data_IF_559251608985
#
_entry.id   IF_559251608985
#
_cell.length_a   1.000
_cell.length_b   1.000
_cell.length_c   1.000
_cell.angle_alpha   90.00
_cell.angle_beta   90.00
_cell.angle_gamma   90.00
#
_symmetry.space_group_name_H-M   'P 1'
#
loop_
_entity.id
_entity.type
_entity.pdbx_description
1 polymer ?
#
# COMPACT_ATOMS: atom_id res chain seq x y z
N UNK A 1 -12.63 10.80 -6.82
CA UNK A 1 -11.67 10.29 -6.27
C UNK A 1 -10.32 10.41 -6.72
N UNK A 2 -10.18 9.85 -7.79
CA UNK A 2 -8.70 10.14 -8.48
C UNK A 2 -9.37 10.42 -10.14
N UNK A 3 -8.73 11.35 -10.66
CA UNK A 3 -8.57 11.74 -11.88
C UNK A 3 -7.32 11.34 -12.77
N UNK A 4 -7.73 9.71 -13.48
CA UNK A 4 -6.51 9.16 -14.06
C UNK A 4 -6.52 10.31 -15.38
N UNK A 5 -7.88 10.26 -16.06
CA UNK A 5 -7.62 11.09 -17.62
C UNK A 5 -7.10 12.28 -17.82
N UNK A 6 -6.72 13.34 -16.70
CA UNK A 6 -6.09 14.34 -16.87
C UNK A 6 -5.12 14.14 -16.75
N UNK A 7 -4.50 12.86 -15.80
CA UNK A 7 -3.05 13.19 -15.48
C UNK A 7 -2.74 12.42 -17.08
N UNK A 8 -3.46 11.38 -17.23
CA UNK A 8 -2.75 10.63 -18.55
C UNK A 8 -3.23 11.63 -19.38
N UNK A 9 -3.76 12.45 -20.07
CA UNK A 9 -3.85 13.76 -20.67
C UNK A 9 -1.94 14.11 -21.14
N UNK A 10 -1.60 14.68 -19.77
CA UNK A 10 -0.49 15.74 -19.56
C UNK A 10 0.78 15.11 -20.18
N UNK A 11 0.83 13.23 -20.31
CA UNK A 11 1.82 12.88 -20.37
C UNK A 11 1.55 11.48 -21.81
N UNK A 12 0.37 11.85 -22.69
CA UNK A 12 -0.51 10.97 -23.70
C UNK A 12 0.84 11.01 -24.78
N UNK A 13 1.49 11.44 -25.42
CA UNK A 13 1.85 11.38 -26.40
C UNK A 13 3.09 10.27 -26.41
N UNK A 14 3.91 10.80 -24.83
CA UNK A 14 5.21 9.44 -24.51
C UNK A 14 4.59 8.23 -24.09
N UNK A 15 3.20 8.12 -23.61
CA UNK A 15 2.59 6.88 -22.89
C UNK A 15 2.10 6.14 -24.51
N UNK A 16 0.90 6.97 -25.49
CA UNK A 16 0.89 6.29 -27.08
C UNK A 16 2.35 6.08 -27.52
N UNK A 17 2.87 6.05 -27.71
CA UNK A 17 4.56 6.02 -28.36
C UNK A 17 4.98 4.80 -27.76
N UNK A 18 4.99 4.80 -26.53
CA UNK A 18 5.41 3.61 -25.47
C UNK A 18 4.48 2.28 -25.74
N UNK A 19 3.57 2.74 -25.80
CA UNK A 19 2.73 1.08 -26.08
C UNK A 19 3.14 0.94 -27.34
N UNK A 20 2.58 1.86 -28.15
CA UNK A 20 2.46 1.47 -29.61
C UNK A 20 4.09 0.79 -29.72
N UNK A 21 5.03 1.25 -29.51
CA UNK A 21 5.78 0.49 -30.01
C UNK A 21 6.17 -1.09 -29.38
N UNK A 22 5.61 -1.28 -27.96
CA UNK A 22 5.67 -2.62 -27.42
C UNK A 22 4.59 -3.26 -28.80
N UNK A 23 3.82 -2.77 -29.14
CA UNK A 23 2.75 -4.13 -30.09
C UNK A 23 3.45 -3.91 -31.01
N UNK A 24 4.09 -2.70 -31.46
CA UNK A 24 4.47 -3.49 -33.05
C UNK A 24 5.80 -4.24 -32.68
N UNK A 25 6.25 -4.11 -32.31
CA UNK A 25 7.86 -5.22 -31.42
C UNK A 25 7.61 -6.64 -30.97
N UNK A 26 5.79 -6.53 -30.89
CA UNK A 26 5.14 -8.04 -30.37
C UNK A 26 6.24 -8.37 -29.15
N UNK A 27 6.70 -7.43 -28.45
CA UNK A 27 7.37 -7.76 -27.23
C UNK A 27 6.55 -8.27 -25.76
N UNK A 28 5.43 -8.63 -25.75
CA UNK A 28 4.38 -8.69 -24.71
C UNK A 28 4.92 -9.00 -23.55
N UNK A 29 5.78 -10.09 -23.46
CA UNK A 29 5.92 -10.27 -22.46
C UNK A 29 7.66 -10.13 -21.94
N UNK A 30 8.07 -10.11 -20.85
CA UNK A 30 9.65 -9.95 -20.46
C UNK A 30 10.58 -9.16 -21.71
N UNK A 31 9.95 -8.27 -22.19
CA UNK A 31 10.62 -7.30 -22.56
C UNK A 31 11.39 -6.44 -21.96
N UNK A 32 12.17 -5.60 -23.17
CA UNK A 32 13.12 -4.99 -22.59
C UNK A 32 12.60 -3.45 -21.95
N UNK A 33 11.49 -2.93 -21.80
CA UNK A 33 10.91 -2.28 -20.87
C UNK A 33 10.76 -2.45 -19.84
N UNK A 34 10.66 -4.01 -19.34
CA UNK A 34 10.78 -4.71 -17.75
C UNK A 34 11.95 -4.57 -17.37
N UNK A 35 12.85 -4.96 -17.88
CA UNK A 35 14.03 -4.74 -17.63
C UNK A 35 14.81 -3.11 -17.32
N UNK A 36 14.28 -2.62 -17.81
CA UNK A 36 14.53 -1.09 -18.04
C UNK A 36 14.44 -0.53 -16.92
N UNK A 37 12.93 -0.72 -16.88
CA UNK A 37 11.86 -0.32 -15.89
C UNK A 37 12.24 -1.00 -14.33
N UNK A 38 12.97 -2.25 -13.92
CA UNK A 38 13.63 -2.69 -12.96
C UNK A 38 14.90 -1.74 -12.43
N UNK A 39 15.64 -1.66 -13.57
CA UNK A 39 16.62 -1.25 -13.18
C UNK A 39 16.69 0.31 -12.44
N UNK A 40 15.74 0.99 -13.32
CA UNK A 40 15.30 2.52 -12.76
C UNK A 40 14.73 2.53 -11.23
N UNK A 41 14.06 1.42 -11.25
CA UNK A 41 13.05 1.50 -9.80
C UNK A 41 13.94 0.46 -8.83
N UNK A 42 14.89 -0.30 -9.00
CA UNK A 42 16.26 -0.56 -8.40
C UNK A 42 17.10 0.61 -7.71
N UNK A 43 17.36 1.89 -9.05
CA UNK A 43 17.48 2.91 -8.64
C UNK A 43 16.90 4.00 -7.87
N UNK A 44 15.84 3.92 -7.97
CA UNK A 44 15.15 4.80 -7.04
C UNK A 44 14.57 4.41 -5.86
N UNK A 45 14.60 3.62 -5.82
CA UNK A 45 14.29 2.61 -4.14
C UNK A 45 15.23 2.51 -3.15
N UNK A 46 16.52 2.70 -4.40
CA UNK A 46 18.11 2.33 -3.32
C UNK A 46 18.57 0.61 -2.93
N UNK A 47 17.44 0.17 -4.05
CA UNK A 47 17.92 -1.27 -3.13
C UNK A 47 18.34 -2.29 -4.19
N UNK A 48 18.97 -3.54 -3.81
CA UNK A 48 20.26 -4.54 -5.01
C UNK A 48 19.05 -5.14 -6.04
N UNK A 49 17.76 -5.59 -5.82
CA UNK A 49 16.73 -6.32 -6.45
C UNK A 49 15.79 -5.76 -5.99
N UNK A 50 15.01 -5.97 -7.30
CA UNK A 50 13.29 -5.84 -8.07
C UNK A 50 13.09 -7.02 -8.42
N UNK A 51 12.19 -7.26 -8.14
CA UNK A 51 11.40 -8.46 -8.54
C UNK A 51 9.97 -8.03 -9.32
N UNK A 52 9.73 -7.57 -10.88
CA UNK A 52 8.31 -7.06 -10.70
C UNK A 52 7.44 -8.57 -11.40
N UNK A 53 6.07 -7.76 -10.84
CA UNK A 53 5.07 -9.25 -10.88
C UNK A 53 3.90 -8.28 -11.05
N UNK A 54 2.50 -9.19 -11.17
CA UNK A 54 1.23 -9.16 -12.06
C UNK A 54 0.53 -8.03 -11.08
N UNK A 55 0.77 -8.07 -9.67
CA UNK A 55 0.05 -7.53 -9.40
C UNK A 55 0.34 -7.36 -7.57
N UNK A 56 0.02 -6.64 -6.39
CA UNK A 56 0.30 -6.16 -5.45
C UNK A 56 0.01 -7.56 -4.28
N UNK A 57 -0.87 -8.33 -4.43
CA UNK A 57 -1.91 -9.09 -3.92
C UNK A 57 -0.37 -10.55 -3.88
N UNK A 58 -0.17 -10.63 -5.46
CA UNK A 58 0.74 -11.70 -5.57
C UNK A 58 2.24 -11.54 -5.29
N UNK A 59 2.08 -9.95 -4.64
CA UNK A 59 3.64 -9.95 -4.80
C UNK A 59 4.00 -10.01 -3.21
N UNK A 60 3.19 -10.21 -2.16
CA UNK A 60 2.93 -10.15 -0.63
C UNK A 60 2.89 -11.76 -1.00
N UNK A 61 1.65 -12.31 -1.59
CA UNK A 61 1.87 -13.90 -1.67
C UNK A 61 3.26 -15.01 -1.74
N UNK A 62 3.81 -14.15 -3.03
CA UNK A 62 5.22 -14.71 -3.28
C UNK A 62 5.89 -14.28 -1.87
N UNK A 63 6.28 -13.10 -1.96
CA UNK A 63 6.83 -13.00 -0.10
C UNK A 63 6.95 -13.74 0.67
N UNK A 64 5.81 -14.34 1.26
CA UNK A 64 5.53 -15.20 2.35
C UNK A 64 5.75 -16.42 1.30
N UNK A 65 5.98 -16.59 0.31
CA UNK A 65 6.09 -18.05 -0.45
C UNK A 65 7.73 -18.26 -0.17
N UNK A 66 8.37 -17.09 -0.27
CA UNK A 66 10.05 -16.94 -0.38
C UNK A 66 10.49 -17.08 0.81
N UNK A 67 9.85 -16.63 1.83
CA UNK A 67 10.36 -17.26 3.13
C UNK A 67 10.42 -18.58 3.70
N UNK A 68 9.86 -19.35 2.64
CA UNK A 68 9.48 -20.85 2.71
C UNK A 68 9.12 -20.94 4.53
N UNK A 69 7.88 -20.47 4.40
CA UNK A 69 6.63 -20.54 6.03
C UNK A 69 5.66 -21.42 5.60
N UNK A 70 5.31 -22.00 6.50
CA UNK A 70 4.67 -23.53 5.98
C UNK A 70 3.10 -23.07 6.75
N UNK A 71 2.54 -24.04 6.25
CA UNK A 71 1.25 -23.90 6.85
C UNK A 71 0.93 -24.29 8.03
N UNK A 72 0.31 -23.44 9.11
CA UNK A 72 0.08 -23.42 10.61
C UNK A 72 1.05 -22.12 10.86
N UNK A 73 2.29 -21.74 9.96
CA UNK A 73 3.04 -20.88 10.77
C UNK A 73 1.81 -19.53 11.30
N UNK A 74 2.64 -18.46 12.16
CA UNK A 74 1.53 -17.48 12.04
C UNK A 74 2.56 -15.97 11.63
N UNK A 75 1.56 -15.88 11.16
CA UNK A 75 1.64 -13.98 10.53
C UNK A 75 1.15 -12.81 11.17
N UNK A 76 1.67 -12.19 11.95
CA UNK A 76 1.02 -10.49 12.98
C UNK A 76 1.28 -9.75 11.82
N UNK A 77 -0.58 -9.56 11.62
CA UNK A 77 -0.58 -7.55 10.69
C UNK A 77 -1.25 -7.06 11.53
N UNK A 78 -1.48 -5.79 11.05
CA UNK A 78 -2.99 -5.43 11.80
C UNK A 78 -4.25 -5.58 10.80
N UNK A 79 -5.09 -5.74 11.39
CA UNK A 79 -6.52 -5.81 10.74
C UNK A 79 -7.00 -4.69 10.55
N UNK A 80 -6.95 -3.49 10.26
CA UNK A 80 -7.14 -1.85 9.59
C UNK A 80 -5.85 -2.23 8.31
N UNK A 81 -6.69 -2.61 7.34
CA UNK A 81 -5.69 -2.58 5.79
C UNK A 81 -6.57 -3.33 4.94
N UNK A 82 -6.20 -3.18 3.57
CA UNK A 82 -6.48 -3.85 2.42
C UNK A 82 -6.85 -5.26 2.83
N UNK A 83 -7.56 -6.18 2.34
CA UNK A 83 -8.09 -7.36 2.54
C UNK A 83 -6.71 -8.28 1.66
N UNK A 84 -5.84 -8.04 0.90
CA UNK A 84 -4.91 -8.60 0.02
C UNK A 84 -3.79 -8.88 1.63
N UNK A 85 -3.51 -7.70 2.21
CA UNK A 85 -2.32 -8.11 3.19
C UNK A 85 -2.59 -9.62 4.18
N UNK A 86 -4.15 -9.68 4.08
CA UNK A 86 -4.44 -10.76 5.36
C UNK A 86 -4.85 -12.15 4.47
N UNK A 87 -5.59 -11.97 3.25
CA UNK A 87 -5.73 -12.86 2.43
C UNK A 87 -4.84 -13.94 1.90
N UNK A 88 -3.35 -13.27 1.54
CA UNK A 88 -2.56 -14.24 1.01
C UNK A 88 -2.43 -14.95 2.68
N UNK A 89 -2.38 -14.46 3.69
CA UNK A 89 -1.67 -15.48 4.67
C UNK A 89 -2.97 -16.78 4.72
N UNK A 90 -3.93 -16.35 4.65
CA UNK A 90 -5.03 -17.46 4.89
C UNK A 90 -5.06 -18.21 3.42
N UNK A 91 -4.79 -17.84 2.58
CA UNK A 91 -4.68 -18.80 0.78
C UNK A 91 -3.53 -19.58 1.19
N UNK A 92 -2.59 -19.26 1.95
CA UNK A 92 -0.90 -19.83 1.83
C UNK A 92 -1.57 -21.19 3.13
N UNK A 93 -2.34 -21.48 3.63
CA UNK A 93 -2.55 -22.12 5.09
C UNK A 93 -2.08 -21.74 6.44
N UNK A 94 -1.74 -19.81 6.34
CA UNK A 94 -0.59 -19.46 7.25
C UNK A 94 -1.92 -18.67 8.74
N UNK A 95 -1.65 -18.74 9.87
CA UNK A 95 -2.69 -18.50 10.44
C UNK A 95 -2.06 -16.75 10.50
N UNK A 96 -3.28 -15.93 10.64
CA UNK A 96 -3.14 -14.35 10.21
C UNK A 96 -3.48 -14.13 11.92
N UNK A 97 -2.13 -13.42 12.93
CA UNK A 97 -2.34 -13.00 13.93
C UNK A 97 -2.33 -11.58 14.08
N UNK A 98 -4.18 -11.21 13.77
CA UNK A 98 -4.34 -9.54 14.19
C UNK A 98 -3.77 -9.20 15.17
N UNK A 99 -3.18 -7.57 14.88
CA UNK A 99 -3.06 -6.90 16.33
C UNK A 99 -3.65 -5.51 15.92
N UNK A 100 -3.77 -5.03 17.04
CA UNK A 100 -4.66 -3.25 17.00
C UNK A 100 -3.20 -1.98 15.89
N UNK A 101 -4.16 -1.52 15.92
CA UNK A 101 -3.40 -0.28 15.61
C UNK A 101 -3.04 1.31 16.40
N UNK A 102 -2.33 1.69 15.96
CA UNK A 102 -2.61 3.80 16.70
C UNK A 102 -3.63 4.21 16.43
N UNK A 103 -4.24 4.88 17.35
CA UNK A 103 -5.10 5.78 16.87
C UNK A 103 -5.39 7.07 16.20
N UNK A 104 -3.71 7.68 15.79
CA UNK A 104 -3.43 8.41 14.77
C UNK A 104 -2.85 8.35 13.47
N UNK A 105 -1.93 7.25 14.12
CA UNK A 105 -1.29 6.93 12.35
C UNK A 105 -2.19 5.80 11.55
N UNK A 106 -2.93 4.77 12.33
CA UNK A 106 -3.59 4.24 11.55
C UNK A 106 -2.68 2.91 11.04
N UNK A 107 -1.74 3.01 11.43
CA UNK A 107 -0.57 2.20 11.52
C UNK A 107 -0.54 1.18 12.41
N UNK A 108 -0.37 0.05 12.01
CA UNK A 108 -0.03 -1.28 13.27
C UNK A 108 0.83 -0.67 14.22
N UNK A 109 0.58 -0.97 15.89
CA UNK A 109 0.82 -0.60 16.87
C UNK A 109 1.92 -1.35 17.44
N UNK A 110 3.38 -1.12 17.58
CA UNK A 110 4.41 -1.87 17.79
C UNK A 110 3.92 -2.37 19.41
N UNK A 111 3.54 -1.26 20.21
CA UNK A 111 3.34 -2.70 22.02
C UNK A 111 2.57 -3.33 21.57
N UNK A 112 1.50 -3.82 20.60
CA UNK A 112 1.11 -5.09 20.60
C UNK A 112 1.27 -6.19 19.94
N UNK A 113 2.20 -5.82 19.10
CA UNK A 113 3.47 -7.30 18.59
C UNK A 113 3.61 -8.00 19.67
N UNK A 114 4.38 -7.18 20.72
CA UNK A 114 5.35 -8.76 21.34
C UNK A 114 4.43 -9.38 22.17
N UNK A 115 3.41 -9.11 22.60
CA UNK A 115 2.24 -9.31 23.42
C UNK A 115 1.87 -10.50 22.45
N UNK A 116 1.78 -10.20 21.27
CA UNK A 116 0.93 -11.33 19.74
C UNK A 116 1.44 -12.32 19.57
N UNK A 117 3.49 -12.36 20.25
CA UNK A 117 4.46 -13.55 19.38
C UNK A 117 3.93 -15.03 20.33
N UNK A 118 4.01 -15.95 19.33
CA UNK A 118 3.91 -17.47 19.96
C UNK A 118 5.06 -18.17 19.81
N UNK A 119 5.65 -19.21 20.07
CA UNK A 119 6.94 -20.21 18.97
C UNK A 119 6.51 -20.12 17.54
N UNK A 120 4.89 -20.07 17.20
CA UNK A 120 4.53 -20.39 15.68
C UNK A 120 4.77 -19.15 14.85
N UNK A 121 4.73 -17.85 15.58
CA UNK A 121 5.19 -16.47 15.01
C UNK A 121 6.62 -17.06 14.32
N UNK A 122 6.23 -16.52 12.87
CA UNK A 122 7.48 -16.55 11.65
C UNK A 122 7.99 -15.16 10.96
N UNK A 123 6.62 -14.32 10.69
CA UNK A 123 6.51 -13.02 10.42
C UNK A 123 5.56 -11.92 10.44
N UNK A 124 5.99 -10.54 10.64
CA UNK A 124 5.28 -9.35 10.63
C UNK A 124 5.14 -8.69 9.38
N UNK A 125 3.93 -8.47 8.87
CA UNK A 125 3.62 -7.51 7.96
C UNK A 125 2.94 -6.39 8.32
N UNK A 126 3.69 -5.44 8.52
CA UNK A 126 3.55 -4.15 8.57
C UNK A 126 2.77 -3.47 7.82
N UNK A 127 1.90 -2.14 7.38
CA UNK A 127 1.25 -1.60 6.18
C UNK A 127 1.31 -0.46 6.15
N UNK A 128 2.18 0.00 5.32
CA UNK A 128 2.35 1.85 4.95
C UNK A 128 1.13 2.15 4.73
N UNK A 129 0.22 2.63 5.29
CA UNK A 129 -1.15 2.59 5.22
C UNK A 129 -1.77 4.03 5.03
N UNK A 130 -2.33 4.53 3.85
CA UNK A 130 -3.02 5.16 3.39
C UNK A 130 -1.65 6.02 2.39
N UNK A 131 -0.33 5.93 2.79
CA UNK A 131 0.89 6.83 2.23
C UNK A 131 1.95 7.31 3.36
N UNK A 132 1.48 6.60 4.51
CA UNK A 132 2.32 6.66 5.67
C UNK A 132 3.08 5.57 6.01
N UNK A 133 4.18 5.96 6.63
CA UNK A 133 5.29 4.69 7.16
C UNK A 133 4.76 4.25 8.65
N UNK A 134 4.80 2.84 8.36
CA UNK A 134 4.54 2.43 9.96
C UNK A 134 5.65 2.66 10.55
N UNK A 135 5.77 2.34 12.41
CA UNK A 135 7.08 2.95 12.92
C UNK A 135 8.07 1.37 12.69
N UNK A 136 8.73 1.37 11.53
CA UNK A 136 9.33 0.68 11.06
C UNK A 136 10.87 0.21 12.34
N UNK A 137 11.43 1.37 12.67
CA UNK A 137 12.47 0.67 13.96
C UNK A 137 12.04 0.25 14.99
N UNK A 138 10.99 0.51 15.63
CA UNK A 138 9.99 -0.55 16.59
C UNK A 138 10.04 -1.98 15.97
N UNK A 139 9.27 -1.70 15.00
CA UNK A 139 8.83 -3.39 14.16
C UNK A 139 10.17 -4.02 14.25
N UNK A 140 11.37 -3.40 13.45
CA UNK A 140 12.57 -4.12 12.93
C UNK A 140 13.63 -4.59 14.38
N UNK A 141 13.29 -3.60 15.97
CA UNK A 141 13.79 -3.68 16.98
C UNK A 141 13.21 -5.17 17.52
N UNK A 142 11.77 -5.53 17.67
CA UNK A 142 11.21 -6.81 18.22
C UNK A 142 11.47 -7.85 16.96
N UNK A 143 11.54 -7.75 16.05
CA UNK A 143 11.40 -8.69 14.69
C UNK A 143 13.10 -8.97 15.12
N UNK A 144 14.04 -8.66 14.93
CA UNK A 144 15.43 -9.03 15.35
C UNK A 144 15.57 -10.15 16.77
N UNK A 145 14.89 -9.56 17.78
CA UNK A 145 14.85 -10.00 19.13
C UNK A 145 14.16 -11.38 19.37
N UNK A 146 13.14 -11.61 18.14
CA UNK A 146 12.43 -13.00 18.08
C UNK A 146 12.85 -13.54 16.98
N UNK A 147 13.58 -13.26 16.12
CA UNK A 147 14.20 -13.50 14.39
C UNK A 147 13.08 -14.02 13.79
N UNK A 148 12.23 -12.96 13.82
CA UNK A 148 10.67 -13.01 12.87
C UNK A 148 11.06 -12.07 11.20
N UNK A 149 10.96 -12.91 10.42
CA UNK A 149 10.60 -12.44 9.25
C UNK A 149 9.93 -10.93 9.12
N UNK A 150 10.20 -9.19 8.26
CA UNK A 150 9.40 -8.83 8.15
C UNK A 150 8.95 -8.11 6.78
N UNK A 151 7.86 -8.53 6.43
CA UNK A 151 7.52 -8.34 5.02
C UNK A 151 6.73 -6.71 4.87
N UNK A 152 6.85 -5.58 4.12
CA UNK A 152 6.51 -4.50 3.91
C UNK A 152 5.56 -4.39 3.32
N UNK A 153 4.25 -4.19 3.72
CA UNK A 153 3.13 -3.97 2.28
C UNK A 153 3.29 -2.18 2.22
N UNK A 154 4.26 -2.06 1.48
CA UNK A 154 4.29 -0.95 0.81
C UNK A 154 3.23 -0.31 -0.27
N UNK A 155 1.66 -0.85 -0.43
CA UNK A 155 1.33 -0.88 -1.92
C UNK A 155 0.64 0.40 -1.36
N UNK A 156 0.20 1.46 -0.46
CA UNK A 156 -0.18 2.48 -0.48
C UNK A 156 1.07 4.11 -0.31
N UNK A 157 2.23 3.30 -0.39
CA UNK A 157 3.35 4.60 0.49
C UNK A 157 4.55 4.50 -0.40
N UNK A 158 4.39 3.72 -1.68
CA UNK A 158 5.64 4.04 -2.65
C UNK A 158 6.18 5.85 -2.58
N UNK A 159 7.55 5.55 -2.52
CA UNK A 159 7.97 7.36 -2.92
C UNK A 159 7.84 8.30 -1.30
N UNK A 160 7.33 7.08 -0.59
CA UNK A 160 7.21 7.71 1.25
C UNK A 160 8.76 7.44 1.82
N UNK A 161 9.06 8.14 2.23
CA UNK A 161 10.52 7.93 2.60
C UNK A 161 10.48 7.87 4.53
N UNK A 162 11.03 7.19 4.92
CA UNK A 162 11.27 6.98 6.55
C UNK A 162 12.42 7.61 7.30
N UNK A 163 11.99 8.31 7.95
CA UNK A 163 13.54 8.77 9.16
C UNK A 163 13.28 8.42 9.95
N UNK A 164 14.51 7.38 10.34
CA UNK A 164 15.17 6.51 11.15
C UNK A 164 15.72 7.81 12.49
N UNK A 165 15.63 6.71 13.30
CA UNK A 165 16.05 7.71 14.90
C UNK A 165 17.69 7.66 15.32
N UNK A 166 18.27 6.82 13.89
CA UNK A 166 19.98 7.41 14.11
C UNK A 166 20.22 8.36 13.12
N UNK A 167 19.20 9.05 12.23
CA UNK A 167 19.03 10.03 11.14
C UNK A 167 19.50 9.05 9.79
N UNK A 168 19.29 8.31 9.52
CA UNK A 168 19.26 7.45 8.49
C UNK A 168 17.95 7.79 7.70
N UNK A 169 17.83 8.07 6.49
CA UNK A 169 16.53 7.73 5.95
C UNK A 169 16.76 6.63 4.56
N UNK A 170 15.22 6.30 4.43
CA UNK A 170 14.98 4.88 3.46
C UNK A 170 14.23 5.25 2.90
N UNK A 171 13.84 4.75 2.01
CA UNK A 171 12.68 4.60 1.18
C UNK A 171 11.51 2.84 1.84
N UNK A 172 10.32 3.24 2.32
CA UNK A 172 9.35 2.34 2.85
C UNK A 172 9.41 1.34 1.69
N UNK A 173 9.00 0.32 2.36
CA UNK A 173 9.69 -0.97 1.25
C UNK A 173 10.90 -1.88 1.42
N UNK A 174 11.89 -0.78 1.94
CA UNK A 174 13.48 -1.12 1.74
C UNK A 174 14.21 -1.72 3.69
N UNK A 175 13.15 -1.52 4.31
CA UNK A 175 13.61 -1.48 5.88
C UNK A 175 13.81 -3.16 6.22
N UNK A 176 13.10 -3.87 6.12
CA UNK A 176 11.94 -5.45 6.14
C UNK A 176 13.17 -5.84 5.43
N UNK A 177 12.75 -7.59 5.04
CA UNK A 177 13.03 -8.56 4.47
C UNK A 177 13.09 -8.03 2.83
N UNK A 178 11.35 -8.49 2.98
CA UNK A 178 11.31 -8.09 1.68
C UNK A 178 10.19 -6.64 1.27
N UNK A 179 10.45 -5.96 1.08
CA UNK A 179 8.61 -4.85 0.21
C UNK A 179 7.94 -5.50 -0.92
N UNK A 180 6.85 -5.03 -0.60
CA UNK A 180 5.44 -5.51 -1.41
C UNK A 180 5.01 -4.12 -2.08
N UNK A 181 4.75 -4.05 -3.57
CA UNK A 181 3.92 -2.78 -3.76
C UNK A 181 3.09 -2.91 -5.02
N UNK A 182 2.18 -2.57 -5.32
CA UNK A 182 1.20 -2.45 -5.99
C UNK A 182 0.98 -1.04 -7.36
N UNK A 183 1.14 -0.76 -8.48
CA UNK A 183 0.96 -0.40 -9.46
C UNK A 183 -0.74 -0.74 -10.00
N UNK A 184 -1.50 -0.75 -8.96
CA UNK A 184 -2.95 -0.59 -9.61
C UNK A 184 -3.10 0.94 -10.13
N UNK A 185 -3.92 1.14 -10.85
CA UNK A 185 -3.86 2.45 -11.56
C UNK A 185 -4.08 3.62 -10.82
N UNK A 186 -4.62 3.50 -9.50
CA UNK A 186 -5.24 5.18 -8.75
C UNK A 186 -4.32 4.64 -7.18
N UNK A 187 -3.06 4.01 -7.53
CA UNK A 187 -1.54 4.37 -6.97
C UNK A 187 -0.61 5.29 -7.40
N UNK A 188 0.09 5.61 -6.12
CA UNK A 188 1.29 6.95 -6.21
C UNK A 188 2.10 6.46 -7.54
N UNK A 189 2.32 5.48 -7.64
CA UNK A 189 3.26 5.14 -9.24
C UNK A 189 2.07 3.94 -9.72
N UNK A 190 0.73 4.06 -10.52
CA UNK A 190 0.27 3.26 -11.26
C UNK A 190 0.32 3.37 -12.55
N UNK A 191 0.19 1.80 -13.23
CA UNK A 191 0.00 1.08 -14.66
C UNK A 191 -1.34 1.74 -15.04
N UNK A 192 -1.66 1.08 -16.02
CA UNK A 192 -2.84 1.01 -16.70
C UNK A 192 -3.33 -0.28 -16.98
N UNK A 193 -3.54 -1.03 -15.95
CA UNK A 193 -3.85 -1.98 -15.80
C UNK A 193 -3.23 -2.95 -14.27
N UNK A 194 -3.32 -4.11 -14.51
CA UNK A 194 -2.58 -4.57 -12.94
C UNK A 194 -0.84 -4.78 -12.88
N UNK A 195 -0.08 -4.55 -12.01
CA UNK A 195 1.04 -4.35 -11.62
C UNK A 195 1.76 -4.59 -10.59
N UNK A 196 3.10 -5.00 -10.05
CA UNK A 196 2.98 -5.58 -8.96
C UNK A 196 4.67 -5.37 -8.72
N UNK A 197 5.76 -4.91 -7.84
CA UNK A 197 7.02 -5.33 -7.77
C UNK A 197 7.40 -5.98 -6.17
N UNK A 198 8.37 -6.66 -6.06
CA UNK A 198 8.93 -7.09 -4.76
C UNK A 198 10.02 -6.86 -4.98
N UNK A 199 10.88 -6.30 -3.81
CA UNK A 199 12.07 -5.74 -3.42
C UNK A 199 12.97 -6.07 -2.34
N UNK A 200 14.06 -6.61 -2.41
CA UNK A 200 14.91 -7.05 -1.19
C UNK A 200 16.33 -6.57 -1.46
N UNK A 201 17.46 -6.35 -0.31
CA UNK A 201 18.87 -6.40 -0.59
C UNK A 201 19.23 -7.83 -0.65
N UNK A 202 18.45 -9.15 -0.30
CA UNK A 202 19.12 -10.24 -0.21
C UNK A 202 19.01 -11.11 -1.36
N UNK A 203 20.17 -11.03 -2.22
CA UNK A 203 20.16 -12.21 -3.23
C UNK A 203 19.64 -13.54 -3.60
N UNK A 204 19.86 -14.48 -2.20
CA UNK A 204 19.29 -15.52 -2.49
C UNK A 204 18.04 -15.19 -2.36
N UNK A 205 17.42 -14.41 -1.62
CA UNK A 205 16.01 -14.77 -1.38
C UNK A 205 15.15 -13.71 -2.70
N UNK A 206 16.11 -12.63 -3.35
CA UNK A 206 15.64 -12.65 -5.00
C UNK A 206 15.50 -13.82 -5.73
N UNK A 207 16.84 -14.58 -5.89
CA UNK A 207 16.62 -15.36 -6.59
C UNK A 207 15.24 -16.36 -6.89
N UNK A 208 15.09 -16.71 -5.48
CA UNK A 208 13.84 -17.23 -4.98
C UNK A 208 12.82 -17.07 -4.89
N UNK A 209 12.04 -15.82 -5.05
CA UNK A 209 11.04 -15.15 -5.33
C UNK A 209 11.03 -14.68 -6.83
N UNK A 210 11.80 -14.57 -7.69
CA UNK A 210 12.15 -14.40 -9.50
C UNK A 210 11.76 -15.76 -9.43
N UNK A 211 12.32 -16.88 -9.13
CA UNK A 211 12.09 -18.51 -9.52
C UNK A 211 10.65 -18.87 -9.13
N UNK A 212 10.11 -18.76 -8.00
CA UNK A 212 8.50 -18.41 -7.80
C UNK A 212 7.69 -18.08 -8.14
N UNK A 213 8.26 -16.46 -8.88
CA UNK A 213 7.27 -16.20 -9.61
C UNK A 213 7.35 -16.17 -10.96
N UNK A 214 8.00 -17.38 -11.37
CA UNK A 214 7.92 -18.00 -12.66
C UNK A 214 7.45 -19.43 -12.63
N UNK A 215 6.71 -19.47 -12.12
CA UNK A 215 6.40 -21.30 -11.86
C UNK A 215 7.33 -21.69 -11.34
N UNK A 216 8.14 -21.99 -10.40
CA UNK A 216 9.24 -22.72 -9.81
C UNK A 216 10.43 -22.38 -10.44
N UNK A 217 10.35 -22.33 -11.16
CA UNK A 217 11.53 -22.71 -12.32
C UNK A 217 12.81 -21.82 -12.46
N UNK A 218 13.82 -22.42 -12.66
CA UNK A 218 14.96 -21.82 -13.12
C UNK A 218 15.33 -22.02 -14.55
N UNK A 219 15.84 -22.92 -15.18
CA UNK A 219 15.84 -23.54 -16.09
C UNK A 219 13.92 -23.92 -16.86
N UNK A 220 14.29 -23.44 -18.11
CA UNK A 220 12.69 -23.48 -18.44
C UNK A 220 12.50 -25.21 -18.62
N UNK A 221 10.77 -25.45 -18.44
CA UNK A 221 10.39 -26.95 -18.11
C UNK A 221 10.82 -27.98 -16.44
N UNK A 222 11.96 -27.22 -16.02
CA UNK A 222 12.57 -28.09 -14.82
C UNK A 222 11.86 -27.20 -13.72
N UNK A 223 10.98 -27.20 -12.76
CA UNK A 223 10.47 -26.70 -11.53
C UNK A 223 10.70 -27.28 -10.33
N UNK A 224 11.85 -26.64 -10.03
CA UNK A 224 12.32 -27.42 -8.67
C UNK A 224 11.10 -26.69 -7.12
N UNK A 225 10.00 -25.58 -7.26
CA UNK A 225 9.22 -25.97 -5.98
C UNK A 225 7.85 -25.51 -6.79
N UNK A 226 6.97 -25.34 -6.00
CA UNK A 226 5.69 -24.86 -6.40
C UNK A 226 6.21 -23.29 -6.93
N UNK A 227 5.06 -22.80 -7.90
CA UNK A 227 5.40 -21.20 -8.07
C UNK A 227 4.35 -21.24 -9.11
N UNK A 228 3.83 -19.63 -9.11
CA UNK A 228 2.50 -18.98 -9.83
C UNK A 228 3.44 -18.16 -11.20
N UNK A 229 2.25 -17.87 -11.66
CA UNK A 229 2.78 -16.81 -13.22
C UNK A 229 2.27 -15.77 -12.77
N UNK A 230 3.30 -15.14 -12.56
CA UNK A 230 3.23 -13.62 -12.13
C UNK A 230 4.34 -13.15 -12.40
N UNK A 231 3.87 -12.10 -13.56
CA UNK A 231 4.92 -11.09 -14.21
C UNK A 231 4.33 -9.70 -14.55
N UNK A 232 5.19 -8.88 -14.82
CA UNK A 232 4.48 -7.62 -15.30
C UNK A 232 4.57 -7.53 -16.62
N UNK A 233 3.66 -6.89 -17.26
CA UNK A 233 3.52 -7.16 -18.69
C UNK A 233 4.35 -5.62 -19.32
N UNK A 234 5.56 -6.31 -20.57
CA UNK A 234 5.73 -5.39 -21.36
C UNK A 234 5.06 -3.46 -21.20
N UNK A 235 4.15 -3.97 -21.96
CA UNK A 235 2.80 -2.87 -21.77
C UNK A 235 3.06 -2.00 -20.57
N UNK A 236 2.85 -2.33 -19.51
CA UNK A 236 3.19 -2.17 -18.49
C UNK A 236 3.93 -1.27 -17.41
N UNK A 237 4.96 -2.09 -17.87
CA UNK A 237 6.76 -1.66 -17.62
C UNK A 237 6.45 -0.55 -18.80
N UNK A 238 6.59 -0.48 -20.29
CA UNK A 238 6.73 1.01 -20.57
C UNK A 238 5.41 2.23 -20.27
N UNK A 239 4.22 1.69 -19.65
CA UNK A 239 4.06 2.87 -18.84
C UNK A 239 4.22 3.39 -17.49
N UNK A 240 5.06 2.46 -16.63
CA UNK A 240 5.89 2.62 -15.72
C UNK A 240 7.03 3.45 -15.88
N UNK A 241 8.07 2.92 -16.98
CA UNK A 241 9.32 3.49 -17.16
C UNK A 241 8.58 5.30 -17.36
N UNK A 242 7.89 5.97 -17.55
CA UNK A 242 7.22 7.03 -18.27
C UNK A 242 6.92 7.81 -16.66
N UNK A 243 6.37 7.18 -16.06
CA UNK A 243 6.00 7.37 -14.79
C UNK A 243 6.56 7.53 -13.54
N UNK A 244 7.82 6.50 -13.14
CA UNK A 244 8.59 6.57 -12.10
C UNK A 244 9.48 7.94 -12.09
N UNK A 245 9.92 8.78 -13.16
CA UNK A 245 10.84 10.04 -12.90
C UNK A 245 9.65 11.32 -12.57
N UNK A 246 8.37 10.97 -12.42
CA UNK A 246 7.48 11.50 -12.34
C UNK A 246 7.16 11.41 -10.93
N UNK A 247 7.03 10.40 -10.08
CA UNK A 247 6.64 10.23 -8.98
C UNK A 247 6.58 11.02 -7.73
N UNK A 248 8.00 11.18 -7.15
CA UNK A 248 8.40 12.34 -6.17
C UNK A 248 7.13 13.68 -6.69
N UNK A 249 7.13 14.18 -8.18
CA UNK A 249 6.01 15.37 -8.05
C UNK A 249 4.76 14.87 -8.10
N UNK A 250 4.48 13.84 -8.27
CA UNK A 250 2.96 13.14 -8.13
C UNK A 250 2.69 13.54 -6.49
N UNK A 251 3.73 12.64 -5.89
CA UNK A 251 3.55 12.95 -4.07
C UNK A 251 3.11 14.29 -3.49
N UNK A 252 4.70 15.19 -4.31
CA UNK A 252 4.33 16.65 -3.94
C UNK A 252 2.79 17.17 -4.16
N UNK A 253 2.52 16.84 -5.55
CA UNK A 253 0.86 17.17 -5.81
C UNK A 253 0.25 17.03 -4.72
N UNK A 254 0.26 15.73 -4.34
CA UNK A 254 -0.73 15.31 -3.14
C UNK A 254 -0.67 15.69 -1.82
N UNK A 255 0.19 16.11 -1.43
CA UNK A 255 1.03 16.91 -0.55
C UNK A 255 0.21 18.43 -0.22
N UNK A 256 0.63 19.08 -1.57
CA UNK A 256 -0.25 20.38 -1.57
C UNK A 256 -1.91 20.39 -1.10
N UNK A 257 -2.28 19.12 -1.71
CA UNK A 257 -3.73 19.20 -1.55
C UNK A 257 -4.23 18.54 -0.40
N UNK A 258 -3.29 17.83 0.87
CA UNK A 258 -3.73 17.79 1.31
C UNK A 258 -3.32 18.68 2.60
N UNK A 259 -2.51 19.35 2.62
CA UNK A 259 -1.92 21.12 2.65
C UNK A 259 -3.23 21.86 3.06
N UNK A 260 -3.54 21.72 1.78
CA UNK A 260 -5.73 22.93 1.62
C UNK A 260 -5.88 22.00 2.18
N UNK A 261 -6.48 21.30 2.32
CA UNK A 261 -7.45 20.19 3.08
C UNK A 261 -7.27 20.46 4.82
N UNK A 262 -5.55 20.33 4.97
CA UNK A 262 -5.70 20.34 6.70
C UNK A 262 -5.86 21.79 6.80
N UNK A 263 -5.81 22.94 6.28
CA UNK A 263 -5.83 24.20 6.51
C UNK A 263 -7.51 24.67 6.37
N UNK A 264 -8.15 24.21 5.78
CA UNK A 264 -9.20 24.23 5.18
C UNK A 264 -10.63 23.90 6.60
N UNK A 265 -9.91 22.58 7.48
CA UNK A 265 -10.63 21.60 8.31
C UNK A 265 -10.10 22.25 9.62
N UNK A 266 -9.17 23.28 10.06
CA UNK A 266 -8.19 23.04 11.44
C UNK A 266 -9.51 23.56 12.11
N UNK A 267 -10.32 24.24 11.88
CA UNK A 267 -11.27 24.91 12.68
C UNK A 267 -12.49 24.28 12.91
N UNK A 268 -12.91 22.69 12.32
CA UNK A 268 -14.10 21.89 12.63
C UNK A 268 -13.54 20.83 13.57
N UNK A 269 -14.05 21.05 14.91
CA UNK A 269 -13.16 20.38 15.71
C UNK A 269 -13.91 18.53 15.35
N UNK A 270 -14.66 17.95 15.13
CA UNK A 270 -15.39 17.07 14.29
C UNK A 270 -14.69 16.75 13.64
N UNK A 271 -14.25 17.06 12.69
CA UNK A 271 -13.08 16.36 11.76
C UNK A 271 -11.54 16.42 12.39
N UNK A 272 -11.00 15.25 12.44
CA UNK A 272 -9.68 14.84 12.50
C UNK A 272 -8.68 14.84 10.84
N UNK A 273 -8.40 15.64 10.97
CA UNK A 273 -7.01 15.87 9.51
C UNK A 273 -5.92 14.50 9.73
N UNK A 274 -5.61 14.07 9.21
CA UNK A 274 -4.89 12.81 8.64
C UNK A 274 -3.77 13.47 9.55
N UNK A 275 -2.99 13.17 10.66
CA UNK A 275 -1.69 13.03 11.78
C UNK A 275 -0.48 12.59 10.64
N UNK A 276 0.52 13.45 10.44
CA UNK A 276 1.66 13.34 9.70
C UNK A 276 2.69 13.05 10.70
N UNK A 277 3.29 11.70 10.76
CA UNK A 277 4.40 11.30 11.60
C UNK A 277 6.15 12.49 11.15
N UNK A 278 6.16 12.86 12.24
CA UNK A 278 7.65 13.60 12.21
C UNK A 278 8.59 12.41 11.51
N UNK A 279 8.03 11.20 11.33
CA UNK A 279 8.75 9.94 11.38
C UNK A 279 9.05 9.45 9.55
N UNK A 280 8.19 9.94 9.05
CA UNK A 280 7.67 9.75 7.33
C UNK A 280 7.21 10.71 6.52
N UNK A 281 7.74 10.84 5.31
CA UNK A 281 7.07 12.02 4.58
C UNK A 281 5.90 11.87 3.63
N UNK A 282 5.08 11.30 4.43
CA UNK A 282 3.66 10.90 4.05
C UNK A 282 3.19 11.41 2.52
N UNK A 283 3.08 10.17 1.72
CA UNK A 283 2.46 10.55 0.48
C UNK A 283 1.52 10.63 0.09
N UNK A 284 0.37 10.72 0.87
CA UNK A 284 -1.09 10.60 0.93
C UNK A 284 -1.70 9.80 -0.55
N UNK A 285 -1.74 8.75 -0.31
CA UNK A 285 -2.78 7.50 -1.51
C UNK A 285 -4.15 7.64 -0.76
N UNK A 286 -4.41 8.48 -0.07
CA UNK A 286 -5.56 9.08 0.83
C UNK A 286 -5.51 10.26 1.87
N UNK A 287 -6.32 10.94 1.10
CA UNK A 287 -6.53 11.62 2.59
C UNK A 287 -7.72 11.42 3.26
N UNK A 288 -7.43 10.88 4.31
CA UNK A 288 -8.75 10.33 5.53
C UNK A 288 -8.98 10.26 6.56
N UNK A 289 -10.17 11.36 6.91
CA UNK A 289 -10.52 12.11 7.80
C UNK A 289 -10.72 10.89 9.04
N UNK A 290 -10.60 11.43 10.50
CA UNK A 290 -11.73 10.70 11.27
C UNK A 290 -12.27 11.59 11.94
N UNK A 291 -13.56 11.31 12.02
CA UNK A 291 -14.77 11.68 12.82
C UNK A 291 -14.80 11.47 13.94
N UNK A 292 -15.50 12.66 14.80
CA UNK A 292 -15.44 12.52 16.37
C UNK A 292 -16.52 13.91 16.51
N UNK A 293 -17.08 13.82 17.79
CA UNK A 293 -18.54 14.37 17.93
C UNK A 293 -20.04 13.83 18.23
N UNK A 294 -19.86 12.82 17.66
CA UNK A 294 -21.20 11.77 17.17
C UNK A 294 -21.68 12.51 15.63
N UNK A 295 -20.53 12.63 14.72
CA UNK A 295 -21.04 12.59 13.47
C UNK A 295 -21.90 11.50 13.03
N UNK A 296 -22.60 11.62 12.30
CA UNK A 296 -23.13 10.15 11.69
C UNK A 296 -22.69 10.64 10.22
N UNK A 297 -21.29 9.32 9.82
CA UNK A 297 -20.73 9.44 8.51
C UNK A 297 -21.47 9.36 7.17
N UNK A 298 -22.45 8.15 7.36
CA UNK A 298 -23.17 7.89 6.51
C UNK A 298 -23.84 9.11 6.27
N UNK A 299 -24.59 10.22 7.03
CA UNK A 299 -24.93 11.12 6.56
C UNK A 299 -24.48 12.27 5.79
N UNK A 300 -23.11 12.44 6.29
CA UNK A 300 -22.51 12.61 5.42
C UNK A 300 -21.60 12.63 4.20
N UNK A 301 -21.52 11.47 3.83
CA UNK A 301 -21.72 10.89 2.50
C UNK A 301 -22.76 10.85 1.84
N UNK A 302 -23.74 10.85 2.26
CA UNK A 302 -24.86 10.55 1.59
C UNK A 302 -24.87 12.12 0.48
N UNK A 303 -24.91 13.20 1.93
CA UNK A 303 -25.05 14.48 1.65
C UNK A 303 -23.73 15.16 0.25
N UNK A 304 -22.58 14.58 0.40
CA UNK A 304 -21.24 14.20 -0.29
C UNK A 304 -21.57 14.03 -1.52
N UNK A 305 -22.29 13.10 -1.52
CA UNK A 305 -22.82 12.35 -2.82
C UNK A 305 -23.92 13.44 -3.39
N UNK A 306 -24.82 13.57 -3.00
CA UNK A 306 -25.96 14.54 -3.72
C UNK A 306 -25.29 16.21 -3.85
N UNK A 307 -24.09 16.17 -3.47
CA UNK A 307 -23.66 17.68 -3.90
C UNK A 307 -22.49 17.16 -5.15
N UNK A 308 -21.87 16.30 -5.80
CA UNK A 308 -21.10 15.59 -6.69
C UNK A 308 -19.74 15.23 -5.78
N UNK A 309 -19.67 15.14 -4.85
CA UNK A 309 -18.49 15.65 -3.90
C UNK A 309 -18.35 13.49 -3.68
N UNK A 310 -17.59 12.86 -4.31
CA UNK A 310 -17.34 11.33 -3.90
C UNK A 310 -16.25 11.10 -3.01
N UNK A 311 -16.77 10.43 -2.11
CA UNK A 311 -16.14 9.61 -1.03
C UNK A 311 -15.86 8.43 -0.57
N UNK A 312 -15.23 8.06 0.30
CA UNK A 312 -15.11 6.47 0.19
C UNK A 312 -14.69 6.02 1.93
N UNK A 313 -14.96 4.88 2.21
CA UNK A 313 -14.63 4.33 3.68
C UNK A 313 -13.77 3.16 3.33
N UNK A 314 -12.64 3.55 3.66
CA UNK A 314 -11.34 2.80 3.62
C UNK A 314 -10.98 2.17 5.14
N UNK A 315 -11.27 1.12 5.87
CA UNK A 315 -12.10 -0.24 5.52
C UNK A 315 -13.10 0.04 6.09
N UNK A 316 -14.68 -0.47 5.66
CA UNK A 316 -15.73 -0.27 6.45
C UNK A 316 -16.15 -1.46 7.14
N UNK A 317 -14.99 -2.81 7.25
CA UNK A 317 -15.54 -3.61 7.84
C UNK A 317 -13.37 -4.20 8.18
N UNK A 318 -13.31 -4.66 9.13
CA UNK A 318 -11.79 -5.24 9.49
C UNK A 318 -11.85 -6.15 9.36
N UNK A 319 -10.64 -6.57 9.13
CA UNK A 319 -9.95 -7.69 8.24
C UNK A 319 -10.47 -9.43 9.19
N UNK A 320 -10.59 -9.12 10.29
CA UNK A 320 -10.77 -10.43 11.36
C UNK A 320 -12.03 -10.19 11.48
N UNK A 321 -13.28 -9.82 10.93
CA UNK A 321 -14.54 -9.82 10.99
C UNK A 321 -15.17 -9.72 9.67
N UNK A 322 -14.08 -9.64 8.74
CA UNK A 322 -14.53 -10.77 7.37
C UNK A 322 -15.12 -11.83 7.63
N UNK A 323 -16.27 -12.62 7.11
CA UNK A 323 -16.66 -13.93 6.30
C UNK A 323 -15.71 -15.08 6.27
N UNK A 324 -14.39 -14.47 5.65
CA UNK A 324 -13.45 -15.47 5.08
C UNK A 324 -12.49 -16.08 6.22
N UNK A 325 -12.24 -15.07 7.00
CA UNK A 325 -12.06 -15.67 8.19
C UNK A 325 -12.45 -16.30 9.38
N UNK A 326 -14.21 -16.43 9.27
CA UNK A 326 -14.89 -17.28 10.06
C UNK A 326 -13.82 -18.54 11.01
N UNK A 327 -13.93 -19.12 9.85
CA UNK A 327 -12.99 -20.57 10.07
C UNK A 327 -12.01 -20.19 10.98
N UNK A 328 -10.90 -18.87 11.27
CA UNK A 328 -10.36 -19.00 11.82
C UNK A 328 -10.54 -18.90 13.67
N UNK A 329 -11.79 -18.49 13.87
CA UNK A 329 -12.74 -18.35 14.87
C UNK A 329 -11.87 -16.47 15.74
N UNK A 330 -11.84 -15.54 14.44
CA UNK A 330 -11.02 -14.63 14.55
C UNK A 330 -12.06 -13.25 15.18
N UNK A 331 -13.21 -13.44 14.74
CA UNK A 331 -14.40 -12.27 14.62
C UNK A 331 -14.73 -11.96 16.05
N UNK A 332 -14.77 -12.30 17.43
CA UNK A 332 -14.31 -12.07 18.49
C UNK A 332 -13.03 -11.32 19.33
N UNK A 333 -12.18 -11.23 18.31
CA UNK A 333 -10.98 -10.46 18.62
C UNK A 333 -11.00 -9.27 19.36
N UNK A 334 -10.46 -8.83 20.57
CA UNK A 334 -10.08 -7.37 21.07
C UNK A 334 -9.40 -6.23 20.31
N UNK A 335 -10.00 -5.57 19.37
CA UNK A 335 -9.37 -4.93 18.55
C UNK A 335 -10.07 -3.45 18.35
N UNK A 336 -10.45 -2.34 19.41
CA UNK A 336 -11.00 -1.69 20.05
C UNK A 336 -10.74 -0.42 19.10
N UNK A 337 -9.60 -0.14 18.64
CA UNK A 337 -9.35 1.07 17.83
C UNK A 337 -9.64 0.90 16.44
N UNK A 338 -8.74 -0.10 15.82
CA UNK A 338 -9.94 -0.99 14.66
C UNK A 338 -10.74 -0.88 14.53
N UNK A 339 -11.94 -1.16 15.15
CA UNK A 339 -13.33 -1.41 15.52
C UNK A 339 -14.06 0.25 15.45
N UNK A 340 -13.54 1.06 15.92
CA UNK A 340 -13.76 2.31 16.31
C UNK A 340 -13.22 2.80 15.17
N UNK A 341 -12.36 2.69 13.96
CA UNK A 341 -11.84 3.54 13.18
C UNK A 341 -13.02 3.17 11.60
N UNK A 342 -12.75 1.79 11.61
CA UNK A 342 -14.17 1.16 10.72
C UNK A 342 -15.39 2.46 10.49
N UNK A 343 -15.80 2.50 11.46
CA UNK A 343 -17.37 3.76 12.08
C UNK A 343 -16.97 5.01 11.56
N UNK A 344 -15.63 5.39 11.95
CA UNK A 344 -15.50 6.79 12.09
C UNK A 344 -14.62 7.42 10.52
N UNK A 345 -13.64 6.47 9.68
CA UNK A 345 -13.39 7.38 8.89
C UNK A 345 -13.85 7.51 7.48
N UNK A 346 -13.29 8.43 6.95
CA UNK A 346 -13.94 8.77 5.79
C UNK A 346 -13.12 9.71 4.98
N UNK A 347 -12.85 9.16 3.43
CA UNK A 347 -11.74 9.89 2.95
C UNK A 347 -12.27 10.67 1.42
N UNK A 348 -11.61 12.07 1.11
CA UNK A 348 -11.76 12.56 0.61
C UNK A 348 -10.97 12.18 -0.93
N UNK A 349 -11.44 12.93 -1.84
CA UNK A 349 -10.78 12.89 -3.54
C UNK A 349 -9.41 13.75 -3.37
N UNK A 350 -8.15 12.76 -3.66
CA UNK A 350 -7.00 13.41 -3.89
C UNK A 350 -6.23 12.33 -4.66
N UNK A 351 -6.23 13.77 -6.12
CA UNK A 351 -5.07 13.03 -6.89
C UNK A 351 -3.88 14.08 -7.70
N UNK A 352 -3.45 13.97 -7.94
CA UNK A 352 -2.07 15.03 -8.58
C UNK A 352 -2.37 16.37 -9.76
N UNK A 353 -3.91 15.59 -10.28
CA UNK A 353 -4.53 16.96 -11.02
C UNK A 353 -5.75 17.73 -10.53
N UNK A 354 -5.56 17.69 -8.94
CA UNK A 354 -6.47 18.59 -8.49
C UNK A 354 -6.22 20.21 -8.51
N UNK A 355 -7.21 21.07 -9.09
CA UNK A 355 -7.21 22.40 -9.19
C UNK A 355 -7.54 23.16 -7.77
N UNK A 356 -7.93 24.20 -7.68
CA UNK A 356 -8.24 25.40 -6.99
C UNK A 356 -9.42 25.04 -6.61
N UNK A 357 -10.08 25.48 -7.65
CA UNK A 357 -11.48 25.87 -7.71
C UNK A 357 -12.64 23.95 -6.75
N UNK A 358 -11.70 22.92 -7.37
CA UNK A 358 -12.40 21.78 -7.17
C UNK A 358 -12.05 21.91 -5.50
N UNK A 359 -10.85 22.10 -4.78
CA UNK A 359 -10.98 22.10 -3.61
C UNK A 359 -11.87 22.94 -2.97
N UNK A 360 -11.83 24.42 -3.28
CA UNK A 360 -12.64 25.10 -2.89
C UNK A 360 -14.01 24.54 -2.74
N UNK A 361 -14.20 24.12 -3.89
CA UNK A 361 -15.67 23.55 -3.67
C UNK A 361 -16.17 22.13 -2.97
N UNK A 362 -15.34 21.26 -2.56
CA UNK A 362 -14.81 20.33 -1.64
C UNK A 362 -15.38 20.83 0.05
N UNK A 363 -14.12 21.51 -0.08
CA UNK A 363 -13.97 22.42 1.14
C UNK A 363 -15.38 23.01 1.56
N UNK A 364 -16.01 23.79 0.87
CA UNK A 364 -17.36 24.71 1.15
C UNK A 364 -18.36 23.51 1.36
N UNK A 365 -18.61 22.27 0.38
CA UNK A 365 -19.86 21.18 0.74
C UNK A 365 -19.12 21.05 2.21
N UNK A 366 -17.99 20.49 2.63
CA UNK A 366 -17.98 20.07 3.95
C UNK A 366 -18.13 21.15 4.83
N UNK A 367 -17.93 22.42 5.16
CA UNK A 367 -18.03 23.09 5.83
C UNK A 367 -19.40 23.38 5.73
N UNK A 368 -20.01 23.25 5.26
CA UNK A 368 -21.76 23.59 4.69
C UNK A 368 -22.80 22.12 6.08
N UNK A 369 -22.06 21.31 5.30
CA UNK A 369 -22.68 19.90 6.78
C UNK A 369 -22.32 20.23 8.05
N UNK A 370 -21.81 20.60 8.54
CA UNK A 370 -21.12 20.66 9.41
C UNK A 370 -21.43 22.46 10.37
N UNK A 371 -22.11 23.23 9.64
CA UNK A 371 -22.51 24.75 10.06
C UNK A 371 -23.94 24.40 9.70
N UNK A 372 -24.69 23.34 9.49
CA UNK A 372 -26.11 22.87 9.37
C UNK A 372 -26.33 22.06 10.66
#
# INVERSE_FOLDING_TARGET
>A
MVDLQSQYNTIKEEINNAVLQVIENATFINGPEVSSFKINFEKYLNVAHVIPCANGTDALQIALMGLGLQPGDEVITPSFTYIATTEVIALLGLVPVFVDVDPTTFCIDPTKIEAAITPKTKAIVPVHLYGQAAPMDEIMNIAKRHKLFVVEDNAQAIGCDFYHKDGRVSKTGTIGDIGCTSFFPSKNLGCYGDGGAMYTNNSDLAANLKKIANHGQVVKYHHEVVGCNSRLDTIQAAILNIKLPLLDSYCNARRKVADYYDEAFKNIPQLITPIRSDRSSHVFHQYTLKLEGGVDRDKLIEFLNDQGVPSMVYYPIPAHKQKMFAAFGLEDQDLPITNELTTKVISLPIHTEMEEEQLEYICAQIKTFFNN
#
